data_IF_539439654266
#
_entry.id   IF_539439654266
#
_cell.length_a   1.000
_cell.length_b   1.000
_cell.length_c   1.000
_cell.angle_alpha   90.00
_cell.angle_beta   90.00
_cell.angle_gamma   90.00
#
_symmetry.space_group_name_H-M   'P 1'
#
loop_
_entity.id
_entity.type
_entity.pdbx_description
1 polymer ?
#
# COMPACT_ATOMS: atom_id res chain seq x y z
N UNK A 1 -21.23 -12.04 16.93
CA UNK A 1 -19.77 -12.33 16.08
C UNK A 1 -19.30 -11.17 15.14
N UNK A 2 -18.86 -10.39 15.91
CA UNK A 2 -18.10 -9.44 14.87
C UNK A 2 -17.11 -9.75 13.76
N UNK A 3 -16.77 -8.78 12.61
CA UNK A 3 -15.58 -9.07 11.85
C UNK A 3 -14.20 -8.88 12.43
N UNK A 4 -13.98 -8.73 13.27
CA UNK A 4 -13.05 -8.62 14.18
C UNK A 4 -13.02 -9.50 15.09
N UNK A 5 -13.55 -10.12 15.59
CA UNK A 5 -14.04 -11.34 16.38
C UNK A 5 -13.28 -12.47 15.45
N UNK A 6 -14.01 -12.47 14.25
CA UNK A 6 -13.32 -13.45 13.48
C UNK A 6 -12.16 -13.35 13.03
N UNK A 7 -11.37 -12.47 12.78
CA UNK A 7 -10.19 -11.85 12.30
C UNK A 7 -9.17 -12.20 13.34
N UNK A 8 -9.60 -12.31 14.65
CA UNK A 8 -8.60 -12.27 16.04
C UNK A 8 -8.33 -13.80 16.53
N UNK A 9 -9.76 -14.59 16.08
CA UNK A 9 -9.61 -16.00 15.85
C UNK A 9 -9.07 -16.65 14.90
N UNK A 10 -9.10 -16.17 13.68
CA UNK A 10 -8.25 -16.58 12.30
C UNK A 10 -7.02 -16.28 13.07
N UNK A 11 -5.98 -15.16 13.42
CA UNK A 11 -4.90 -15.38 13.88
C UNK A 11 -4.38 -15.92 14.72
N UNK A 12 -5.18 -16.30 15.80
CA UNK A 12 -4.87 -17.29 16.69
C UNK A 12 -4.82 -18.47 16.15
N UNK A 13 -5.51 -19.27 15.71
CA UNK A 13 -5.70 -20.21 14.75
C UNK A 13 -3.86 -20.70 14.36
N UNK A 14 -3.71 -19.53 13.66
CA UNK A 14 -2.60 -19.23 12.83
C UNK A 14 -1.28 -19.29 13.84
N UNK A 15 -1.54 -18.82 14.73
CA UNK A 15 -0.50 -18.59 15.84
C UNK A 15 -0.15 -19.95 16.87
N UNK A 16 -1.29 -21.04 16.44
CA UNK A 16 -1.13 -21.98 17.14
C UNK A 16 -0.20 -23.21 16.40
N UNK A 17 -0.10 -22.78 14.67
CA UNK A 17 0.71 -23.78 13.63
C UNK A 17 2.05 -22.40 13.74
N UNK A 18 1.86 -21.69 13.67
CA UNK A 18 3.03 -20.64 13.26
C UNK A 18 3.36 -20.06 14.53
N UNK A 19 4.24 -19.95 15.84
CA UNK A 19 4.10 -18.61 16.59
C UNK A 19 5.13 -17.44 16.20
N UNK A 20 5.67 -17.72 14.99
CA UNK A 20 6.07 -16.31 14.55
C UNK A 20 5.39 -15.49 14.45
N UNK A 21 5.75 -13.90 14.57
CA UNK A 21 4.88 -12.82 14.12
C UNK A 21 4.42 -12.35 12.76
N UNK A 22 3.22 -12.60 12.58
CA UNK A 22 2.15 -12.68 11.31
C UNK A 22 2.99 -11.19 10.81
N UNK A 23 2.70 -11.37 8.91
CA UNK A 23 2.67 -10.19 8.66
C UNK A 23 1.72 -9.88 7.78
N UNK A 24 0.70 -9.14 8.03
CA UNK A 24 -1.05 -8.95 7.41
C UNK A 24 -0.35 -7.93 6.22
N UNK A 25 -1.11 -7.98 5.13
CA UNK A 25 -0.56 -7.43 3.49
C UNK A 25 -1.81 -7.74 2.87
N UNK A 26 -2.67 -6.32 3.16
CA UNK A 26 -3.88 -5.70 1.77
C UNK A 26 -4.06 -4.53 1.52
N UNK A 27 -4.24 -4.26 0.47
CA UNK A 27 -4.23 -2.58 0.68
C UNK A 27 -5.20 -2.00 1.24
N UNK A 28 -6.73 -2.52 1.79
CA UNK A 28 -7.29 -1.95 2.27
C UNK A 28 -7.32 -1.84 3.83
N UNK A 29 -6.02 -2.31 4.12
CA UNK A 29 -5.21 -1.54 5.41
C UNK A 29 -4.98 -0.36 6.05
N UNK A 30 -4.55 0.05 4.45
CA UNK A 30 -4.34 1.67 4.57
C UNK A 30 -5.56 2.50 4.91
N UNK A 31 -6.84 2.22 4.88
CA UNK A 31 -8.12 2.62 5.70
C UNK A 31 -8.39 2.06 6.56
N UNK A 32 -8.09 1.32 7.24
CA UNK A 32 -7.96 0.64 8.76
C UNK A 32 -6.92 0.33 9.60
N UNK A 33 -6.20 1.30 9.49
CA UNK A 33 -5.14 1.32 10.51
C UNK A 33 -5.25 1.32 11.79
N UNK A 34 -6.26 2.73 12.27
CA UNK A 34 -7.23 2.89 13.54
C UNK A 34 -7.89 1.55 14.06
N UNK A 35 -8.01 1.34 13.68
CA UNK A 35 -9.24 -0.42 13.71
C UNK A 35 -7.59 -0.81 14.11
N UNK A 36 -7.65 -1.39 13.27
CA UNK A 36 -6.40 -2.62 13.44
C UNK A 36 -5.64 -2.21 14.50
N UNK A 37 -5.59 -0.80 15.14
CA UNK A 37 -4.57 -0.41 16.11
C UNK A 37 -4.62 -0.43 17.61
N UNK A 38 -6.44 -0.40 17.62
CA UNK A 38 -7.09 -0.76 18.74
C UNK A 38 -7.18 -2.18 18.53
N UNK A 39 -7.66 -3.13 17.53
CA UNK A 39 -7.36 -4.53 17.64
C UNK A 39 -6.28 -4.88 18.26
N UNK A 40 -4.77 -4.30 17.63
CA UNK A 40 -3.86 -5.20 18.12
C UNK A 40 -2.75 -4.04 18.57
N UNK A 41 -2.52 -3.87 19.74
CA UNK A 41 -2.03 -2.60 20.30
C UNK A 41 -1.02 -3.08 19.92
N UNK A 42 0.12 -3.65 20.26
CA UNK A 42 1.59 -4.39 19.56
C UNK A 42 2.00 -4.33 17.74
N UNK A 43 0.82 -3.72 17.21
CA UNK A 43 0.94 -4.03 15.74
C UNK A 43 1.82 -2.63 15.53
N UNK A 44 2.73 -3.48 14.51
CA UNK A 44 3.57 -2.10 14.06
C UNK A 44 3.17 -2.35 12.62
N UNK A 45 2.57 -0.95 11.87
CA UNK A 45 2.42 -0.51 10.58
C UNK A 45 3.74 0.14 9.45
N UNK A 46 4.40 -0.10 8.66
CA UNK A 46 4.53 -0.25 7.64
C UNK A 46 3.95 0.17 5.86
N UNK A 47 3.82 0.93 6.12
CA UNK A 47 2.75 2.16 4.80
C UNK A 47 4.07 2.36 3.80
N UNK A 48 3.52 2.29 2.76
CA UNK A 48 4.61 1.86 1.32
C UNK A 48 3.86 3.13 0.22
N UNK A 49 4.33 3.92 0.19
CA UNK A 49 3.18 4.94 -1.04
C UNK A 49 4.00 4.78 -2.21
N UNK A 50 3.31 5.18 -3.26
CA UNK A 50 3.90 4.82 -4.27
C UNK A 50 2.96 6.43 -5.26
N UNK A 51 3.86 6.50 -5.73
CA UNK A 51 2.87 7.86 -7.16
C UNK A 51 1.60 7.32 -7.83
N UNK A 52 0.72 8.27 -7.33
CA UNK A 52 -0.53 8.02 -7.96
C UNK A 52 -0.94 8.05 -9.39
N UNK A 53 0.30 8.57 -10.20
CA UNK A 53 0.56 8.72 -11.15
C UNK A 53 0.64 6.93 -12.31
N UNK A 54 1.24 6.35 -11.23
CA UNK A 54 1.39 5.21 -11.66
C UNK A 54 0.42 3.99 -11.16
N UNK A 55 -0.45 4.65 -9.68
CA UNK A 55 -0.77 4.03 -9.00
C UNK A 55 -2.41 3.52 -9.65
N UNK A 56 -2.82 4.81 -9.90
CA UNK A 56 -4.40 4.89 -10.39
C UNK A 56 -4.79 4.40 -12.14
N UNK A 57 -3.11 4.55 -12.80
CA UNK A 57 -3.50 3.87 -14.24
C UNK A 57 -4.10 2.44 -13.88
N UNK A 58 -2.55 1.73 -13.01
CA UNK A 58 -2.68 0.24 -12.89
C UNK A 58 -3.36 -0.16 -12.28
N UNK A 59 -4.10 0.06 -11.37
CA UNK A 59 -6.11 0.15 -10.55
C UNK A 59 -6.74 0.10 -11.84
N UNK A 60 -7.24 1.00 -12.60
CA UNK A 60 -7.83 1.11 -13.46
C UNK A 60 -7.64 -0.29 -14.84
N UNK A 61 -6.92 -0.65 -14.88
CA UNK A 61 -6.00 -1.74 -15.99
C UNK A 61 -6.43 -2.47 -15.11
N UNK A 62 -6.21 -3.05 -14.35
CA UNK A 62 -6.21 -4.20 -13.02
C UNK A 62 -7.88 -4.45 -13.12
N UNK A 63 -8.72 -3.33 -12.69
CA UNK A 63 -10.20 -3.66 -12.41
C UNK A 63 -10.93 -4.01 -13.88
N UNK A 64 -10.26 -3.34 -15.25
CA UNK A 64 -11.13 -3.45 -16.28
C UNK A 64 -10.52 -4.96 -16.68
N UNK A 65 -9.68 -5.79 -16.41
CA UNK A 65 -9.13 -7.05 -16.97
C UNK A 65 -9.94 -7.71 -16.37
N UNK A 66 -10.20 -7.60 -14.93
CA UNK A 66 -11.50 -8.35 -14.04
C UNK A 66 -12.63 -8.35 -14.37
N UNK A 67 -12.83 -7.17 -14.97
CA UNK A 67 -14.66 -6.86 -15.49
C UNK A 67 -14.84 -7.91 -16.80
N UNK A 68 -13.57 -8.21 -17.14
CA UNK A 68 -13.61 -8.60 -18.80
C UNK A 68 -13.71 -10.12 -18.46
N UNK A 69 -13.24 -10.57 -17.23
CA UNK A 69 -13.23 -11.91 -16.98
C UNK A 69 -14.04 -12.38 -15.94
N UNK A 70 -15.11 -11.67 -15.12
CA UNK A 70 -15.41 -12.22 -14.10
C UNK A 70 -16.80 -11.04 -14.41
N UNK A 71 -17.28 -10.40 -14.68
CA UNK A 71 -18.55 -9.74 -14.95
C UNK A 71 -19.50 -10.32 -15.96
N UNK A 72 -20.86 -10.96 -15.01
CA UNK A 72 -22.16 -11.38 -16.36
C UNK A 72 -22.58 -10.05 -16.43
N UNK A 73 -22.12 -8.77 -16.52
CA UNK A 73 -23.17 -7.22 -16.96
C UNK A 73 -21.45 -6.43 -17.75
N UNK A 74 -22.10 -5.98 -18.87
CA UNK A 74 -21.24 -4.92 -19.71
C UNK A 74 -21.28 -3.52 -18.88
N UNK A 75 -19.97 -3.43 -17.70
CA UNK A 75 -19.76 -1.85 -17.61
C UNK A 75 -19.29 -1.28 -18.46
N UNK A 76 -20.02 -0.31 -18.37
CA UNK A 76 -19.55 1.37 -19.02
C UNK A 76 -18.61 2.12 -19.25
N UNK A 77 -17.75 1.80 -17.77
CA UNK A 77 -16.03 2.13 -17.95
C UNK A 77 -16.44 3.60 -17.10
N UNK A 78 -17.25 4.18 -17.21
CA UNK A 78 -17.39 5.41 -16.05
C UNK A 78 -17.39 5.64 -14.80
N UNK A 79 -18.38 4.11 -14.62
CA UNK A 79 -18.39 4.23 -13.31
C UNK A 79 -17.16 3.26 -12.32
N UNK A 80 -16.07 2.54 -13.04
CA UNK A 80 -14.90 2.01 -12.74
C UNK A 80 -14.21 3.00 -12.48
N UNK A 81 -13.74 4.61 -13.33
CA UNK A 81 -12.61 4.97 -12.92
C UNK A 81 -13.41 6.38 -12.07
N UNK A 82 -14.30 6.42 -11.60
CA UNK A 82 -15.09 7.31 -10.66
C UNK A 82 -15.03 6.65 -9.13
N UNK A 83 -14.88 5.23 -9.38
CA UNK A 83 -14.98 4.37 -8.53
C UNK A 83 -13.59 4.13 -7.73
N UNK A 84 -12.18 3.95 -8.70
CA UNK A 84 -11.13 3.98 -8.40
C UNK A 84 -10.53 5.33 -7.44
N UNK A 85 -11.00 6.50 -7.86
CA UNK A 85 -10.31 7.96 -7.79
C UNK A 85 -11.12 7.54 -6.57
N UNK A 86 -12.77 7.72 -6.02
CA UNK A 86 -13.36 8.04 -4.59
C UNK A 86 -12.78 6.66 -3.27
N UNK A 87 -12.58 5.60 -3.96
CA UNK A 87 -11.42 4.73 -3.29
C UNK A 87 -10.40 4.96 -2.63
N UNK A 88 -9.60 5.46 -3.71
CA UNK A 88 -8.41 6.35 -3.34
C UNK A 88 -7.98 7.45 -2.31
N UNK A 89 -9.00 8.17 -2.44
CA UNK A 89 -9.51 9.58 -1.97
C UNK A 89 -10.00 9.20 -0.09
N UNK A 90 -11.24 8.64 -0.11
CA UNK A 90 -11.74 8.15 1.48
C UNK A 90 -10.63 6.94 2.06
N UNK A 91 -9.50 5.80 1.30
CA UNK A 91 -8.62 5.43 2.06
C UNK A 91 -7.54 6.30 2.34
N UNK A 92 -7.01 6.96 1.56
CA UNK A 92 -6.14 8.36 2.42
C UNK A 92 -6.83 9.13 3.08
N UNK A 93 -8.09 9.57 3.31
CA UNK A 93 -8.40 10.63 4.36
C UNK A 93 -8.99 9.83 5.61
N UNK A 94 -9.52 8.35 5.18
CA UNK A 94 -9.40 7.32 6.70
C UNK A 94 -7.57 7.27 7.27
N UNK A 95 -6.58 7.26 6.57
CA UNK A 95 -5.23 6.85 6.55
C UNK A 95 -4.87 8.23 7.60
N UNK A 96 -4.90 9.67 7.16
CA UNK A 96 -4.53 10.74 7.21
C UNK A 96 -5.57 10.95 8.79
N UNK A 97 -6.34 10.60 8.74
CA UNK A 97 -7.08 10.65 10.39
C UNK A 97 -6.88 10.11 11.52
N UNK A 98 -6.54 8.64 10.97
CA UNK A 98 -6.21 7.54 11.80
C UNK A 98 -4.75 7.36 12.37
N UNK A 99 -4.03 7.95 11.46
CA UNK A 99 -2.49 8.25 11.24
C UNK A 99 -2.09 8.87 12.78
N UNK A 100 -2.54 10.17 12.88
CA UNK A 100 -2.72 11.59 14.01
C UNK A 100 -2.90 10.49 15.00
N UNK A 101 -3.73 9.35 15.84
CA UNK A 101 -3.70 8.87 16.85
C UNK A 101 -2.71 7.68 16.83
N UNK A 102 -2.02 7.55 16.40
CA UNK A 102 -0.79 6.23 16.47
C UNK A 102 0.27 6.76 17.12
N UNK A 103 0.99 6.27 17.63
CA UNK A 103 2.41 6.63 18.68
C UNK A 103 3.44 6.77 17.59
N UNK A 104 4.76 7.24 17.36
CA UNK A 104 5.18 7.98 16.31
C UNK A 104 6.09 6.45 16.08
N UNK A 105 6.58 5.23 17.20
CA UNK A 105 7.07 4.07 17.00
C UNK A 105 6.34 2.92 16.20
N UNK A 106 5.18 3.59 16.08
CA UNK A 106 3.66 2.22 15.56
C UNK A 106 4.29 2.31 14.26
N UNK A 107 4.19 3.21 13.23
CA UNK A 107 3.72 3.94 11.74
C UNK A 107 5.17 4.27 11.28
N UNK A 108 5.54 3.59 9.98
CA UNK A 108 7.01 4.26 9.52
C UNK A 108 6.21 4.24 7.64
N UNK A 109 6.50 5.23 7.01
CA UNK A 109 5.84 5.63 5.57
C UNK A 109 7.11 5.02 4.87
N UNK A 110 7.13 4.54 4.13
CA UNK A 110 8.34 4.31 3.17
C UNK A 110 7.93 4.63 1.20
N UNK A 111 8.58 5.36 0.36
CA UNK A 111 7.96 5.79 -0.51
C UNK A 111 8.66 4.18 -1.53
N UNK A 112 7.79 3.81 -2.45
CA UNK A 112 8.18 2.63 -3.58
C UNK A 112 9.17 2.76 -4.18
N UNK A 113 9.14 4.04 -4.56
CA UNK A 113 10.70 3.86 -5.38
C UNK A 113 12.03 4.33 -4.45
N UNK A 114 11.84 4.41 -2.95
CA UNK A 114 13.26 4.26 -2.22
C UNK A 114 13.59 2.26 -2.47
N UNK A 115 12.08 1.85 -2.22
CA UNK A 115 12.23 0.54 -1.76
C UNK A 115 13.30 -0.39 -2.88
N UNK A 116 12.96 0.58 -4.05
CA UNK A 116 13.05 -0.35 -5.66
C UNK A 116 14.65 0.27 -5.82
N UNK A 117 14.91 0.65 -5.54
CA UNK A 117 16.29 1.77 -5.32
C UNK A 117 17.53 1.47 -4.22
N UNK A 118 16.92 0.99 -3.20
CA UNK A 118 17.69 0.04 -2.39
C UNK A 118 16.63 -0.56 -1.16
N UNK A 119 16.31 -1.37 -1.46
CA UNK A 119 15.68 -2.59 -0.71
C UNK A 119 15.51 -2.83 1.04
N UNK A 120 17.55 -3.28 1.04
CA UNK A 120 18.13 -3.88 1.50
C UNK A 120 17.92 -2.50 2.90
N UNK A 121 18.49 -1.12 2.58
CA UNK A 121 18.43 -0.43 3.29
C UNK A 121 17.13 0.18 3.41
N UNK A 122 16.59 0.26 2.67
CA UNK A 122 15.12 0.85 3.32
C UNK A 122 14.46 -0.08 3.99
N UNK A 123 14.28 -1.48 4.40
CA UNK A 123 14.19 -2.63 5.11
C UNK A 123 15.02 -2.06 6.51
N UNK A 124 16.16 -2.14 6.43
CA UNK A 124 16.43 -1.84 7.70
C UNK A 124 16.26 -0.61 8.99
N UNK A 125 16.29 0.26 7.82
CA UNK A 125 15.52 1.23 8.10
C UNK A 125 14.18 1.59 8.92
N UNK A 126 13.62 0.41 8.29
CA UNK A 126 12.12 0.12 8.25
C UNK A 126 12.28 -0.38 9.88
N UNK A 127 12.94 -1.62 10.32
CA UNK A 127 13.35 -2.46 10.95
C UNK A 127 13.76 -1.64 12.29
N UNK A 128 14.65 -0.26 12.18
CA UNK A 128 15.22 0.49 12.95
C UNK A 128 13.48 1.36 13.80
N UNK A 129 12.79 1.62 12.89
CA UNK A 129 11.87 2.43 13.04
C UNK A 129 10.54 2.30 13.66
N UNK A 130 10.78 1.07 13.55
CA UNK A 130 9.24 0.55 13.84
C UNK A 130 9.91 -0.66 15.26
N UNK A 131 10.91 -1.09 15.23
CA UNK A 131 11.36 -1.69 16.09
C UNK A 131 11.45 -3.42 16.35
N UNK A 132 11.50 -3.33 14.83
CA UNK A 132 11.43 -5.22 14.58
C UNK A 132 11.73 -6.34 15.04
N UNK A 133 13.21 -5.95 15.65
CA UNK A 133 14.10 -7.10 15.68
C UNK A 133 15.36 -7.07 15.08
N UNK A 134 16.33 -7.70 15.26
CA UNK A 134 17.04 -7.88 14.51
C UNK A 134 17.52 -8.20 13.14
N UNK A 135 17.75 -6.92 12.25
CA UNK A 135 17.75 -7.02 10.87
C UNK A 135 18.64 -7.89 10.52
N UNK A 136 20.21 -8.32 10.73
CA UNK A 136 20.69 -9.18 10.69
C UNK A 136 20.59 -10.40 10.27
N UNK A 137 19.50 -10.88 10.86
CA UNK A 137 18.82 -12.43 10.74
C UNK A 137 18.28 -12.26 9.67
N UNK A 138 17.80 -11.41 8.85
CA UNK A 138 16.82 -11.42 7.28
C UNK A 138 17.80 -10.79 6.62
N UNK A 139 18.64 -9.86 6.72
CA UNK A 139 19.75 -9.44 5.71
C UNK A 139 19.89 -10.32 4.48
N UNK A 140 20.49 -11.59 4.54
CA UNK A 140 20.99 -12.69 3.84
C UNK A 140 20.07 -12.78 2.91
N UNK A 141 18.76 -13.08 3.22
CA UNK A 141 17.94 -13.58 2.55
C UNK A 141 17.13 -12.37 1.80
N UNK A 142 17.00 -11.00 2.31
CA UNK A 142 16.38 -10.02 1.72
C UNK A 142 17.87 -9.38 0.13
N UNK A 143 18.84 -9.39 0.78
CA UNK A 143 20.06 -9.24 -0.45
C UNK A 143 19.92 -10.30 -1.72
N UNK A 144 19.63 -11.33 -1.45
CA UNK A 144 19.57 -12.61 -1.65
C UNK A 144 18.07 -12.42 -3.06
N UNK A 145 16.85 -11.86 -2.23
CA UNK A 145 15.76 -11.58 -2.81
C UNK A 145 16.38 -10.50 -3.95
N UNK A 146 16.83 -9.39 -3.29
CA UNK A 146 16.71 -7.88 -4.08
C UNK A 146 17.59 -8.74 -5.48
N UNK A 147 18.72 -9.14 -5.43
CA UNK A 147 19.58 -9.61 -6.57
C UNK A 147 18.51 -10.46 -7.34
N UNK A 148 17.27 -11.38 -7.14
CA UNK A 148 16.86 -11.62 -8.04
C UNK A 148 15.63 -10.97 -8.81
N UNK A 149 15.51 -9.69 -8.00
CA UNK A 149 14.62 -8.59 -8.76
C UNK A 149 15.39 -7.67 -8.86
N UNK A 150 16.71 -7.54 -9.62
CA UNK A 150 17.45 -6.43 -10.38
C UNK A 150 16.78 -6.69 -12.01
N UNK A 151 16.11 -7.94 -12.13
CA UNK A 151 15.85 -7.99 -13.35
C UNK A 151 14.12 -7.72 -13.33
N UNK A 152 13.43 -7.99 -12.46
CA UNK A 152 11.94 -6.87 -13.02
C UNK A 152 11.96 -5.29 -13.18
N UNK A 153 11.04 -5.26 -14.17
CA UNK A 153 10.78 -4.07 -15.02
C UNK A 153 9.64 -3.87 -14.21
N UNK A 154 9.07 -2.89 -13.98
CA UNK A 154 7.69 -1.89 -13.54
C UNK A 154 6.90 -1.57 -14.95
N UNK A 155 5.90 -1.84 -14.97
CA UNK A 155 5.17 -1.99 -16.34
C UNK A 155 5.33 0.33 -15.98
N UNK A 156 5.56 0.79 -17.43
CA UNK A 156 5.82 2.13 -17.65
C UNK A 156 4.20 2.39 -18.92
N UNK A 157 2.97 3.36 -17.99
CA UNK A 157 2.26 3.40 -18.78
C UNK A 157 2.59 4.91 -19.59
N UNK A 158 1.76 4.76 -20.30
CA UNK A 158 1.26 6.11 -21.42
C UNK A 158 0.35 7.45 -20.74
N UNK A 159 0.78 8.19 -20.46
CA UNK A 159 -0.37 9.42 -19.74
C UNK A 159 -1.16 10.12 -20.21
N UNK A 160 -2.30 9.58 -20.31
CA UNK A 160 -3.47 10.24 -20.72
C UNK A 160 -3.62 11.22 -20.20
N UNK A 161 -3.37 13.08 -20.87
CA UNK A 161 -3.11 14.02 -20.34
C UNK A 161 -4.30 14.50 -19.68
N UNK A 162 -5.99 13.98 -20.05
CA UNK A 162 -6.86 14.14 -18.82
C UNK A 162 -7.27 13.81 -17.76
N UNK A 163 -6.47 12.03 -17.68
CA UNK A 163 -6.36 11.08 -16.84
C UNK A 163 -4.95 11.74 -15.78
N UNK A 164 -4.12 12.48 -16.17
CA UNK A 164 -3.20 13.26 -15.18
C UNK A 164 -3.54 14.50 -14.81
N UNK A 165 -4.47 15.47 -15.47
CA UNK A 165 -5.48 16.25 -14.90
C UNK A 165 -6.15 16.13 -13.77
N UNK A 166 -6.86 15.11 -13.83
CA UNK A 166 -7.70 14.61 -13.22
C UNK A 166 -7.22 14.25 -11.84
N UNK A 167 -6.03 13.25 -11.81
CA UNK A 167 -4.82 12.93 -11.00
C UNK A 167 -4.60 14.35 -10.12
N UNK A 168 -4.10 14.82 -11.09
CA UNK A 168 -3.36 16.38 -10.15
C UNK A 168 -4.55 17.19 -9.48
N UNK A 169 -5.48 16.61 -9.73
CA UNK A 169 -6.88 17.55 -8.68
C UNK A 169 -7.15 17.08 -8.00
N UNK A 170 -7.73 16.24 -8.47
CA UNK A 170 -7.93 15.11 -7.08
C UNK A 170 -7.10 14.43 -6.12
N UNK A 171 -5.93 14.13 -6.41
CA UNK A 171 -4.68 13.66 -5.36
C UNK A 171 -3.81 14.52 -4.61
N UNK A 172 -4.34 16.03 -4.89
CA UNK A 172 -3.58 17.31 -4.53
C UNK A 172 -2.72 16.85 -3.35
N UNK A 173 -3.46 16.66 -2.52
CA UNK A 173 -3.29 16.61 -0.77
C UNK A 173 -2.20 15.93 -0.92
N UNK A 174 -2.54 14.50 -1.17
CA UNK A 174 -1.63 13.43 -1.44
C UNK A 174 0.13 13.35 -1.92
N UNK A 175 -0.24 14.26 -3.30
CA UNK A 175 0.69 14.92 -4.33
C UNK A 175 1.47 15.56 -3.38
N UNK A 176 1.10 16.76 -3.10
CA UNK A 176 1.47 18.01 -2.05
C UNK A 176 2.64 17.03 -0.82
N UNK A 177 2.20 15.97 -0.12
CA UNK A 177 2.50 15.80 1.59
C UNK A 177 3.62 14.59 0.56
N UNK A 178 3.58 14.07 -0.51
CA UNK A 178 4.52 12.62 -0.78
C UNK A 178 5.25 13.24 -1.67
N UNK A 179 5.52 14.27 -2.26
CA UNK A 179 6.30 15.42 -2.90
C UNK A 179 6.14 14.99 -4.64
N UNK A 180 5.03 14.44 -4.97
CA UNK A 180 5.38 13.84 -6.03
C UNK A 180 4.76 15.08 -7.15
N UNK A 181 4.93 14.96 -8.02
CA UNK A 181 4.52 16.07 -9.62
C UNK A 181 3.96 15.04 -10.71
N UNK A 182 3.75 16.35 -11.46
CA UNK A 182 2.47 15.31 -12.35
C UNK A 182 4.24 14.94 -13.58
N UNK A 183 3.83 14.41 -14.48
CA UNK A 183 4.80 13.47 -15.38
C UNK A 183 4.83 14.82 -16.52
N UNK A 184 5.74 15.48 -17.06
CA UNK A 184 6.05 15.50 -18.30
C UNK A 184 5.38 15.49 -19.24
N UNK A 185 4.59 16.60 -20.14
CA UNK A 185 3.98 16.27 -21.23
C UNK A 185 4.85 15.79 -22.26
N UNK A 186 4.63 14.42 -22.51
CA UNK A 186 5.66 13.59 -23.87
C UNK A 186 4.80 13.98 -25.23
#
# INVERSE_FOLDING_TARGET
MTNQDLIRRFLDMLAVRDPRRPVLKSPPHTARVGVLAEMFPESRFLHVVRDPFVVIPSTLRLWKSLHEVQSLQVDRGESLERYVFAAFEEMHAAFERDRATLAADRLYEVRYEDLVVDPVGTLERSYERLGLGDFDRVRPALEQQAEAMKRYRTNTYRHDPRLVAEISDRCRGFLDRYGYAAPAAG
#
